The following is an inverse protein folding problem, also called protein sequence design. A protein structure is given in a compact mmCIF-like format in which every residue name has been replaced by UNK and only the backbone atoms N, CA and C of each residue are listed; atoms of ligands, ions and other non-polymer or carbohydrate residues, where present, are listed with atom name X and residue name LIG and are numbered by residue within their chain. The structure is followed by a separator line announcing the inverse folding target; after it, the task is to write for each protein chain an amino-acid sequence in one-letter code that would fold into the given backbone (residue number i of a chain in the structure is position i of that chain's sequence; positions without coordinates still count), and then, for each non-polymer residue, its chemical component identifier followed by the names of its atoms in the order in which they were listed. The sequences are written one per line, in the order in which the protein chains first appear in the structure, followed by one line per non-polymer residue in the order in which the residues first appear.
data_IF_526260949795
#
_entry.id   IF_526260949795
#
_cell.length_a   1.000
_cell.length_b   1.000
_cell.length_c   1.000
_cell.angle_alpha   90.00
_cell.angle_beta   90.00
_cell.angle_gamma   90.00
#
_symmetry.space_group_name_H-M   'P 1'
#
loop_
_entity.id
_entity.type
_entity.pdbx_description
1 polymer ?
#
# COMPACT_ATOMS: atom_id res chain seq x y z
N UNK A 1 2.64 3.26 6.13
CA UNK A 1 1.14 3.47 6.64
C UNK A 1 0.60 2.12 7.59
N UNK A 2 1.21 0.99 7.53
CA UNK A 2 0.85 -0.28 8.30
C UNK A 2 1.63 -0.47 9.03
N UNK A 3 2.83 -0.05 9.63
CA UNK A 3 3.38 -0.18 10.79
C UNK A 3 3.16 1.06 11.68
N UNK A 4 2.98 2.43 11.46
CA UNK A 4 2.09 3.46 11.95
C UNK A 4 0.97 2.86 12.35
N UNK A 5 0.14 1.73 11.77
CA UNK A 5 -1.33 1.54 12.31
C UNK A 5 -0.62 0.53 13.30
N UNK A 6 -0.23 -0.60 13.15
CA UNK A 6 0.55 -0.88 14.31
C UNK A 6 0.47 -0.51 15.77
N UNK A 7 1.19 0.60 15.35
CA UNK A 7 1.97 1.49 16.88
C UNK A 7 0.76 2.23 17.09
N UNK A 8 -0.49 2.24 16.57
CA UNK A 8 -1.53 2.90 17.34
C UNK A 8 -3.33 1.83 17.60
N UNK A 9 -2.07 0.20 17.70
CA UNK A 9 -2.84 -0.34 18.07
C UNK A 9 -3.72 -1.59 17.11
N UNK A 10 -3.98 -0.80 15.71
CA UNK A 10 -4.55 -1.20 14.67
C UNK A 10 -4.13 -2.54 14.55
N UNK A 11 -5.38 -3.76 14.15
CA UNK A 11 -4.77 -4.85 12.94
C UNK A 11 -4.57 -4.28 11.81
N UNK A 12 -3.05 -4.85 11.23
CA UNK A 12 -2.67 -4.71 9.71
C UNK A 12 -2.62 -5.76 9.25
N UNK A 13 -3.29 -5.85 7.84
CA UNK A 13 -3.33 -6.61 6.88
C UNK A 13 -2.31 -6.42 5.57
N UNK A 14 -1.40 -6.68 5.30
CA UNK A 14 -0.85 -6.15 4.03
C UNK A 14 -1.61 -7.14 2.84
N UNK A 15 -1.36 -6.33 1.26
CA UNK A 15 -1.16 -6.83 0.43
C UNK A 15 0.54 -6.49 -0.49
N UNK A 16 1.28 -8.16 -0.81
CA UNK A 16 1.99 -7.87 -1.60
C UNK A 16 1.80 -8.79 -2.71
N UNK A 17 3.39 -8.24 -3.98
CA UNK A 17 3.58 -9.50 -4.95
C UNK A 17 4.99 -10.81 -4.61
N UNK A 18 4.40 -11.81 -4.65
CA UNK A 18 5.18 -12.86 -4.22
C UNK A 18 5.18 -13.08 -2.82
N UNK A 19 5.36 -14.56 -1.96
CA UNK A 19 5.90 -15.25 -0.69
C UNK A 19 7.12 -14.51 -0.09
N UNK A 20 7.97 -13.90 -0.76
CA UNK A 20 9.44 -13.59 -0.03
C UNK A 20 8.89 -12.22 0.69
N UNK A 21 8.11 -11.03 -0.17
CA UNK A 21 7.72 -9.82 0.41
C UNK A 21 6.48 -10.33 1.24
N UNK A 22 5.57 -10.94 1.15
CA UNK A 22 4.66 -11.39 2.25
C UNK A 22 5.23 -11.78 3.16
N UNK A 23 6.07 -12.51 3.41
CA UNK A 23 7.11 -12.71 4.70
C UNK A 23 7.65 -11.78 5.38
N UNK A 24 8.36 -11.09 4.42
CA UNK A 24 8.72 -9.36 5.21
C UNK A 24 7.93 -8.83 6.08
N UNK A 25 6.47 -8.71 4.97
CA UNK A 25 6.15 -7.69 5.90
C UNK A 25 5.15 -8.29 7.02
N UNK A 26 5.09 -9.56 7.43
CA UNK A 26 4.42 -10.26 8.56
C UNK A 26 6.19 -10.15 9.61
N UNK A 27 7.13 -10.41 8.98
CA UNK A 27 8.00 -11.23 10.21
C UNK A 27 8.59 -9.90 10.31
N UNK A 28 8.97 -8.51 9.74
CA UNK A 28 10.15 -7.96 9.61
C UNK A 28 9.27 -6.29 10.11
N UNK A 29 8.12 -6.12 9.06
CA UNK A 29 7.19 -4.66 9.85
C UNK A 29 6.00 -5.05 10.79
N UNK A 30 6.19 -6.57 11.32
CA UNK A 30 4.97 -6.88 12.01
C UNK A 30 3.72 -6.58 12.32
N UNK A 31 3.12 -6.97 10.89
CA UNK A 31 1.94 -6.94 10.35
C UNK A 31 1.35 -8.33 11.00
N UNK A 32 0.00 -8.10 11.00
CA UNK A 32 -0.78 -9.35 11.25
C UNK A 32 -0.81 -10.47 10.42
N UNK A 33 -0.90 -10.09 9.10
CA UNK A 33 -1.24 -10.88 7.73
C UNK A 33 -0.85 -10.13 7.45
N UNK A 34 0.19 -11.22 5.75
CA UNK A 34 0.42 -10.42 4.41
C UNK A 34 -0.42 -11.37 3.30
N UNK A 35 -0.98 -10.67 2.35
CA UNK A 35 -1.75 -11.72 1.33
C UNK A 35 -1.28 -11.16 0.09
N UNK A 36 -0.54 -12.49 -0.96
CA UNK A 36 0.08 -12.46 -2.32
C UNK A 36 -0.89 -12.46 -3.11
N UNK A 37 -1.52 -10.88 -3.48
CA UNK A 37 -2.20 -10.85 -4.99
C UNK A 37 -2.01 -11.77 -6.00
N UNK A 38 -1.14 -12.41 -6.48
CA UNK A 38 -1.02 -13.29 -7.20
C UNK A 38 -1.34 -14.71 -7.42
N UNK A 39 -1.81 -14.67 -6.18
CA UNK A 39 -2.13 -16.32 -5.72
C UNK A 39 -3.83 -16.25 -5.96
N UNK A 40 -3.76 -17.63 -7.33
CA UNK A 40 -5.22 -18.19 -7.69
C UNK A 40 -6.43 -17.75 -6.65
N UNK A 41 -6.22 -17.96 -5.48
CA UNK A 41 -7.19 -17.87 -4.09
C UNK A 41 -6.75 -16.78 -3.28
N UNK A 42 -6.58 -15.42 -4.20
CA UNK A 42 -5.99 -14.16 -3.13
C UNK A 42 -7.62 -14.21 -2.81
N UNK A 43 -8.75 -13.75 -3.19
CA UNK A 43 -9.86 -13.14 -2.72
C UNK A 43 -10.49 -14.19 -1.33
N UNK A 44 -10.06 -15.21 -1.31
CA UNK A 44 -10.19 -16.10 -0.45
C UNK A 44 -9.60 -16.28 0.96
N UNK A 45 -8.09 -15.82 0.43
CA UNK A 45 -7.13 -15.56 1.28
C UNK A 45 -7.44 -14.24 2.57
N UNK A 46 -7.66 -13.12 1.38
CA UNK A 46 -7.96 -11.65 2.16
C UNK A 46 -9.04 -12.07 3.03
N UNK A 47 -10.49 -12.32 2.54
CA UNK A 47 -11.41 -12.66 3.37
C UNK A 47 -10.86 -13.73 4.77
N UNK A 48 -10.16 -14.68 4.50
CA UNK A 48 -9.82 -15.17 5.79
C UNK A 48 -9.07 -14.38 6.96
N UNK A 49 -8.03 -13.62 6.49
CA UNK A 49 -7.41 -12.46 6.89
C UNK A 49 -8.14 -11.05 7.19
N UNK A 50 -8.65 -10.88 7.41
CA UNK A 50 -10.49 -10.29 7.71
C UNK A 50 -11.05 -10.33 7.95
N UNK A 51 -11.15 -11.56 9.18
CA UNK A 51 -12.61 -12.06 9.63
C UNK A 51 -13.60 -10.90 9.89
N UNK A 52 -13.13 -9.98 10.25
CA UNK A 52 -13.63 -8.77 11.49
C UNK A 52 -14.58 -7.54 10.20
N UNK A 53 -14.17 -7.85 9.10
CA UNK A 53 -14.21 -6.98 7.77
C UNK A 53 -12.98 -5.95 7.62
N UNK A 54 -13.18 -4.93 6.76
CA UNK A 54 -12.33 -3.85 7.13
C UNK A 54 -12.79 -2.71 7.50
N UNK A 55 -12.32 -1.54 8.68
CA UNK A 55 -12.77 -0.48 8.66
C UNK A 55 -12.01 0.43 8.19
N UNK A 56 -10.29 0.33 7.49
CA UNK A 56 -9.15 1.27 7.19
C UNK A 56 -9.05 0.16 5.32
N UNK A 57 -9.14 0.77 4.34
CA UNK A 57 -8.27 0.32 3.47
C UNK A 57 -7.73 1.32 2.70
N UNK A 58 -5.98 1.33 2.59
CA UNK A 58 -5.25 2.44 1.98
C UNK A 58 -5.15 1.92 0.89
N UNK A 59 -5.75 2.65 -0.46
CA UNK A 59 -5.80 2.47 -1.75
C UNK A 59 -4.52 3.43 -1.91
N UNK A 60 -3.57 2.31 -3.01
CA UNK A 60 -2.13 2.82 -4.00
C UNK A 60 -2.48 1.77 -4.92
N UNK A 61 -3.85 0.98 -5.40
CA UNK A 61 -3.35 -0.24 -6.44
C UNK A 61 -4.34 0.05 -7.12
N UNK A 62 -5.82 0.29 -7.01
CA UNK A 62 -6.84 -0.29 -8.00
C UNK A 62 -6.72 -1.91 -8.25
N UNK A 63 -7.44 -1.81 -9.02
CA UNK A 63 -7.94 -3.20 -9.72
C UNK A 63 -8.51 -4.51 -9.11
N UNK A 64 -7.96 -5.80 -8.96
CA UNK A 64 -7.66 -6.93 -8.64
C UNK A 64 -7.57 -6.67 -7.21
N UNK A 65 -7.21 -6.27 -6.47
CA UNK A 65 -7.32 -5.69 -5.07
C UNK A 65 -8.40 -5.04 -4.67
N UNK A 66 -8.38 -3.98 -4.90
CA UNK A 66 -9.95 -3.00 -4.81
C UNK A 66 -10.72 -3.92 -4.77
N UNK A 67 -11.31 -4.95 -6.10
CA UNK A 67 -12.29 -5.49 -6.08
C UNK A 67 -12.44 -6.89 -4.71
N UNK A 68 -11.51 -7.27 -4.41
CA UNK A 68 -11.35 -7.93 -3.37
C UNK A 68 -11.51 -7.55 -1.84
N UNK A 69 -11.61 -6.59 -1.91
CA UNK A 69 -11.61 -5.66 -0.55
C UNK A 69 -13.26 -5.07 -0.37
N UNK A 70 -13.57 -4.38 -1.83
CA UNK A 70 -15.05 -4.06 -1.68
C UNK A 70 -16.28 -4.86 -0.54
N UNK A 71 -15.79 -6.00 -1.18
CA UNK A 71 -17.11 -7.13 -0.32
C UNK A 71 -16.78 -6.71 1.14
N UNK A 72 -15.68 -6.37 1.60
CA UNK A 72 -15.03 -6.96 3.08
C UNK A 72 -15.53 -5.71 4.20
N UNK A 73 -15.70 -4.82 3.26
CA UNK A 73 -15.62 -3.24 4.27
C UNK A 73 -17.15 -3.88 5.33
N UNK A 74 -16.27 -2.83 6.55
CA UNK A 74 -17.38 -2.47 7.64
C UNK A 74 -18.28 -1.17 7.67
N UNK A 75 -19.24 -1.05 7.99
CA UNK A 75 -20.09 -0.48 8.17
C UNK A 75 -19.16 1.34 8.12
N UNK A 76 -19.37 2.60 7.75
CA UNK A 76 -18.46 3.44 8.06
C UNK A 76 -16.93 3.30 7.45
N UNK A 77 -16.53 2.44 7.54
CA UNK A 77 -15.45 1.82 6.87
C UNK A 77 -14.81 3.17 6.23
N UNK A 78 -13.48 3.64 5.72
CA UNK A 78 -12.59 4.55 5.39
C UNK A 78 -11.85 4.58 3.91
N UNK A 79 -11.56 4.59 3.21
CA UNK A 79 -11.14 4.63 2.19
C UNK A 79 -10.04 5.96 1.64
N UNK A 80 -8.82 6.07 2.08
CA UNK A 80 -8.18 7.13 1.72
C UNK A 80 -7.41 6.76 0.19
N UNK A 81 -7.83 7.50 -1.21
CA UNK A 81 -6.91 7.14 -2.14
C UNK A 81 -5.92 8.32 -2.28
N UNK A 82 -4.96 7.24 -2.16
CA UNK A 82 -3.03 7.37 -2.55
C UNK A 82 -2.99 7.06 -3.94
N UNK A 83 -3.14 6.66 -4.57
CA UNK A 83 -2.51 6.11 -5.76
C UNK A 83 -2.92 4.83 -6.14
N UNK A 84 -3.13 4.69 -7.50
CA UNK A 84 -3.84 3.84 -8.70
C UNK A 84 -2.68 2.96 -9.38
N UNK A 85 -1.33 2.39 -9.18
CA UNK A 85 -0.69 2.60 -9.49
C UNK A 85 -0.54 0.64 -10.73
N UNK A 86 -1.69 0.42 -10.43
CA UNK A 86 -2.42 -0.79 -11.29
C UNK A 86 -2.34 0.05 -12.93
N UNK A 87 -3.11 0.60 -12.84
CA UNK A 87 -3.51 2.13 -14.02
C UNK A 87 -2.46 2.77 -14.34
N UNK A 88 -1.30 3.22 -13.91
CA UNK A 88 -0.48 4.24 -14.56
C UNK A 88 0.55 3.87 -15.90
N UNK A 89 0.03 2.95 -16.02
CA UNK A 89 0.76 2.41 -17.25
C UNK A 89 -0.39 1.83 -18.86
N UNK A 90 -1.58 1.80 -17.95
CA UNK A 90 -2.46 1.94 -19.05
C UNK A 90 -2.89 3.06 -20.34
N UNK A 91 -2.90 3.21 -21.54
CA UNK A 91 -2.83 4.01 -22.95
C UNK A 91 -4.50 4.19 -23.00
N UNK A 92 -5.38 2.95 -22.53
CA UNK A 92 -6.67 2.74 -22.45
C UNK A 92 -7.60 2.74 -20.79
N UNK A 93 -8.89 3.43 -21.19
CA UNK A 93 -9.96 3.10 -19.84
C UNK A 93 -9.55 1.35 -19.60
N UNK A 94 -9.83 0.16 -18.63
CA UNK A 94 -9.66 -0.96 -18.26
C UNK A 94 -10.94 -1.39 -19.22
N UNK A 95 -10.56 -2.96 -20.13
CA UNK A 95 -11.82 -3.30 -20.59
C UNK A 95 -12.26 -4.47 -19.28
N UNK A 96 -13.69 -5.06 -19.43
CA UNK A 96 -13.92 -6.22 -19.09
C UNK A 96 -15.48 -5.86 -18.28
N UNK A 97 -16.03 -6.48 -16.93
CA UNK A 97 -16.51 -6.20 -16.32
C UNK A 97 -16.77 -4.62 -15.56
N UNK A 98 -17.99 -3.41 -15.81
CA UNK A 98 -18.04 -2.48 -14.90
C UNK A 98 -18.23 -2.72 -13.29
N UNK A 99 -17.47 -2.95 -12.57
CA UNK A 99 -17.33 -2.92 -11.16
C UNK A 99 -17.85 -1.74 -10.43
N UNK A 100 -18.25 -0.47 -11.38
CA UNK A 100 -18.91 1.20 -10.68
C UNK A 100 -20.08 0.41 -9.85
N UNK A 101 -20.87 0.09 -10.46
CA UNK A 101 -22.57 -0.35 -9.17
C UNK A 101 -22.03 -1.49 -8.67
N UNK A 102 -21.01 -1.88 -8.90
CA UNK A 102 -20.54 -2.58 -7.00
C UNK A 102 -20.43 -1.91 -5.99
N UNK A 103 -19.32 -0.92 -6.60
CA UNK A 103 -18.95 0.13 -5.70
C UNK A 103 -19.75 1.04 -5.30
N UNK A 104 -20.83 1.63 -6.14
CA UNK A 104 -21.79 2.65 -5.86
C UNK A 104 -22.76 1.53 -4.23
N UNK A 105 -23.07 0.54 -4.57
CA UNK A 105 -24.03 -0.29 -4.31
C UNK A 105 -22.62 -0.29 -2.69
N UNK A 106 -21.92 -0.83 -2.30
CA UNK A 106 -20.69 -0.80 -1.14
C UNK A 106 -20.99 0.50 -0.54
N UNK A 107 -20.76 2.01 -1.59
CA UNK A 107 -21.21 3.09 -0.57
C UNK A 107 -21.98 3.07 0.15
N UNK A 108 -23.15 3.23 -0.68
CA UNK A 108 -24.67 3.05 -0.08
C UNK A 108 -24.57 2.24 1.02
N UNK A 109 -24.79 1.08 1.25
CA UNK A 109 -24.92 -0.14 2.14
C UNK A 109 -24.03 0.16 3.07
N UNK A 110 -22.50 0.21 3.22
CA UNK A 110 -21.65 0.25 4.12
C UNK A 110 -21.67 2.24 4.44
N UNK A 111 -21.88 2.80 4.04
CA UNK A 111 -22.27 4.08 3.81
C UNK A 111 -20.47 4.74 4.04
N UNK A 112 -19.47 4.11 3.25
CA UNK A 112 -18.07 4.16 3.14
C UNK A 112 -17.79 5.65 2.77
N UNK A 113 -16.47 6.08 3.42
CA UNK A 113 -15.95 7.20 3.10
C UNK A 113 -14.79 7.49 1.94
N UNK A 114 -14.91 7.66 1.06
CA UNK A 114 -14.01 7.64 0.12
C UNK A 114 -13.27 9.40 -0.54
N UNK A 115 -11.98 9.04 0.00
CA UNK A 115 -11.36 10.92 0.24
C UNK A 115 -10.20 10.42 -0.98
N UNK A 116 -9.75 11.24 -1.74
CA UNK A 116 -8.34 11.18 -2.75
C UNK A 116 -7.96 12.35 -2.03
N UNK A 117 -6.51 12.18 -2.28
CA UNK A 117 -5.37 13.23 -1.06
C UNK A 117 -4.15 13.22 -2.02
N UNK A 118 -3.69 14.45 -1.88
CA UNK A 118 -2.27 14.86 -2.46
C UNK A 118 -1.26 14.57 -0.75
N UNK A 119 -0.46 14.46 -0.59
CA UNK A 119 0.68 14.58 0.92
C UNK A 119 0.74 16.14 0.56
N UNK A 120 1.06 17.13 -0.18
CA UNK A 120 1.02 18.30 -0.05
C UNK A 120 -0.85 18.79 0.73
N UNK A 121 -1.49 18.45 0.89
CA UNK A 121 -2.79 18.52 1.59
C UNK A 121 -2.54 18.99 2.96
N UNK A 122 -1.60 18.65 3.68
CA UNK A 122 -1.25 17.96 4.87
C UNK A 122 0.16 18.60 4.79
N UNK A 123 0.75 20.07 4.37
CA UNK A 123 1.93 20.03 4.76
C UNK A 123 2.22 20.58 6.34
N UNK A 124 1.21 21.32 6.73
CA UNK A 124 0.98 21.55 7.97
C UNK A 124 1.01 20.65 9.16
N UNK A 125 0.93 19.28 8.45
CA UNK A 125 1.66 18.05 9.38
C UNK A 125 2.71 17.61 9.71
N UNK A 126 3.51 18.16 8.59
CA UNK A 126 4.71 17.54 7.84
C UNK A 126 5.91 18.04 9.36
N UNK A 127 5.81 18.66 10.23
CA UNK A 127 6.72 18.69 11.66
C UNK A 127 6.80 17.55 12.16
N UNK A 128 5.49 17.40 13.11
CA UNK A 128 4.90 16.31 13.38
C UNK A 128 4.98 14.74 12.74
N UNK A 129 4.86 14.75 11.91
CA UNK A 129 5.25 13.49 11.11
C UNK A 129 6.64 13.29 11.25
N UNK A 130 7.37 14.18 10.79
CA UNK A 130 8.79 14.39 10.72
C UNK A 130 9.57 13.64 12.11
N UNK A 131 9.04 14.72 13.17
CA UNK A 131 9.46 14.13 14.86
C UNK A 131 8.92 12.87 15.44
N UNK A 132 7.92 12.18 14.48
CA UNK A 132 7.33 11.12 15.31
C UNK A 132 7.37 10.36 14.97
N UNK A 133 7.76 10.10 13.49
CA UNK A 133 8.77 9.15 12.56
C UNK A 133 10.01 9.13 12.49
N UNK A 134 10.63 9.86 12.82
CA UNK A 134 12.34 10.14 12.85
C UNK A 134 12.49 9.67 14.28
N UNK A 135 11.82 9.64 15.93
CA UNK A 135 11.69 8.44 16.84
C UNK A 135 10.92 6.98 16.46
N UNK A 136 10.18 6.77 15.77
CA UNK A 136 9.87 5.64 15.83
C UNK A 136 10.90 4.59 14.74
N UNK A 137 11.64 5.29 13.94
CA UNK A 137 13.12 4.69 12.98
C UNK A 137 13.72 4.40 13.99
N UNK A 138 14.60 5.43 14.65
CA UNK A 138 15.60 5.69 15.88
C UNK A 138 15.19 4.04 17.25
N UNK A 139 13.94 3.98 17.73
CA UNK A 139 13.65 3.46 18.21
C UNK A 139 13.32 1.58 17.90
N UNK A 140 13.61 1.51 16.47
CA UNK A 140 13.54 0.32 15.50
C UNK A 140 11.60 -0.23 15.63
N UNK A 141 10.70 0.41 15.91
CA UNK A 141 9.49 0.20 16.16
C UNK A 141 8.89 0.54 14.13
N UNK A 142 9.98 1.26 13.13
CA UNK A 142 9.49 1.65 12.24
C UNK A 142 10.81 1.16 11.21
N UNK A 143 10.71 0.20 10.56
CA UNK A 143 11.56 -0.53 9.50
C UNK A 143 11.39 -0.30 7.93
N UNK A 144 12.33 0.45 7.65
CA UNK A 144 12.46 0.09 5.64
C UNK A 144 13.77 -0.35 5.20
N UNK A 145 13.07 -0.70 4.16
CA UNK A 145 14.44 -1.75 2.98
C UNK A 145 14.63 -0.61 1.41
N UNK A 146 15.74 -0.39 1.68
CA UNK A 146 16.11 0.17 0.45
C UNK A 146 16.83 -0.24 -0.75
N UNK A 147 15.56 -0.75 -1.88
CA UNK A 147 17.02 -0.78 -3.14
C UNK A 147 17.24 -0.26 -3.86
N UNK A 148 18.33 0.17 -3.50
CA UNK A 148 19.46 1.00 -4.18
C UNK A 148 20.36 0.73 -5.29
N UNK A 149 20.31 1.34 -6.48
CA UNK A 149 21.09 1.37 -7.33
C UNK A 149 21.83 2.12 -8.19
N UNK A 150 23.17 2.35 -8.12
CA UNK A 150 23.97 3.53 -8.44
C UNK A 150 24.00 3.63 -10.14
N UNK A 151 24.43 5.12 -9.93
CA UNK A 151 24.32 5.71 -11.20
C UNK A 151 22.75 6.39 -11.81
N UNK A 152 22.71 7.63 -12.08
CA UNK A 152 21.49 8.29 -12.82
C UNK A 152 21.05 7.84 -14.25
N UNK A 153 21.94 6.98 -14.64
CA UNK A 153 21.42 6.19 -15.95
C UNK A 153 21.14 5.23 -16.12
N UNK A 154 21.11 4.26 -14.74
CA UNK A 154 19.94 3.33 -14.47
C UNK A 154 18.84 3.47 -14.13
N UNK A 155 18.67 5.33 -14.17
CA UNK A 155 17.16 5.77 -13.52
C UNK A 155 15.80 5.07 -14.50
N UNK A 156 16.20 5.07 -15.51
CA UNK A 156 14.99 4.89 -16.58
C UNK A 156 14.88 3.02 -16.46
N UNK A 157 15.92 2.47 -16.33
CA UNK A 157 15.30 1.05 -16.70
C UNK A 157 14.93 0.10 -15.30
N UNK A 158 15.30 0.58 -13.84
CA UNK A 158 14.61 1.13 -12.72
C UNK A 158 13.49 1.53 -12.30
N UNK A 159 12.90 2.45 -12.86
CA UNK A 159 11.97 2.92 -12.99
C UNK A 159 10.87 1.80 -13.79
N UNK A 160 11.44 1.46 -14.95
CA UNK A 160 10.33 -0.27 -15.99
C UNK A 160 10.71 -1.11 -14.98
N UNK A 161 11.37 -1.83 -14.16
CA UNK A 161 11.84 -2.51 -13.48
C UNK A 161 10.58 -2.40 -11.77
N UNK A 162 10.22 -1.14 -11.34
CA UNK A 162 9.61 -1.02 -10.21
C UNK A 162 8.06 -0.38 -10.86
N UNK A 163 7.85 -0.70 -11.92
CA UNK A 163 6.27 -0.62 -12.32
C UNK A 163 5.79 -2.49 -12.59
N UNK A 164 6.97 -2.65 -12.91
CA UNK A 164 6.80 -4.71 -12.93
C UNK A 164 6.93 -5.48 -11.36
N UNK A 165 6.78 -4.39 -10.37
CA UNK A 165 7.26 -4.74 -8.97
C UNK A 165 8.60 -5.83 -9.13
N UNK A 166 9.52 -5.59 -9.71
CA UNK A 166 11.06 -6.40 -9.34
C UNK A 166 11.73 -5.75 -8.17
N UNK A 167 11.48 -4.67 -7.60
CA UNK A 167 12.14 -3.97 -6.67
C UNK A 167 11.71 -5.05 -5.86
N UNK A 168 12.59 -4.76 -4.03
CA UNK A 168 11.97 -5.36 -2.92
C UNK A 168 12.74 -3.65 -2.15
N UNK A 169 11.87 -3.06 -1.99
CA UNK A 169 11.58 -1.96 -1.03
C UNK A 169 11.90 -0.72 -1.22
N UNK A 170 11.82 0.06 -0.83
CA UNK A 170 12.23 1.56 -1.44
C UNK A 170 13.63 2.05 -2.47
N UNK A 171 12.93 2.18 -3.69
CA UNK A 171 14.02 2.10 -4.90
C UNK A 171 14.12 3.46 -4.35
N UNK A 172 16.12 3.65 -4.77
CA UNK A 172 17.20 4.80 -4.46
C UNK A 172 18.05 4.57 -5.61
N UNK A 173 17.69 5.99 -6.32
CA UNK A 173 18.81 5.72 -7.57
C UNK A 173 20.07 6.72 -7.27
N UNK A 174 21.33 5.80 -6.68
CA UNK A 174 23.03 6.36 -5.75
C UNK A 174 23.04 7.80 -7.23
N UNK A 175 22.49 8.88 -6.80
CA UNK A 175 24.02 9.58 -8.29
C UNK A 175 24.66 10.45 -7.59
N UNK A 176 25.65 10.37 -6.36
CA UNK A 176 26.40 11.09 -5.99
C UNK A 176 26.67 10.00 -4.07
N UNK A 177 27.87 10.53 -4.31
CA UNK A 177 28.10 10.04 -2.23
C UNK A 177 27.13 10.41 -0.94
N UNK A 178 26.51 10.07 -0.31
CA UNK A 178 25.52 10.08 0.50
C UNK A 178 26.59 11.43 1.63
N UNK A 179 25.89 12.76 1.46
CA UNK A 179 26.41 13.84 2.91
C UNK A 179 26.28 13.61 3.92
N UNK A 180 25.45 13.13 3.93
CA UNK A 180 24.84 12.55 5.68
C UNK A 180 25.29 10.76 6.18
N UNK A 181 26.24 10.36 5.57
CA UNK A 181 26.73 9.14 5.87
C UNK A 181 27.95 8.75 6.54
#
# INVERSE_FOLDING_TARGET
VGQIAKIKGCRAVGVAGGPEKCAYVVNELGFDACIDHRADDFEAQLATACPDGIDIYFENVAGRVLEAVIPLFNFWARMPVCGLIAQYSMTDLPTGTNKLPALMRAVLTYRLHIEGFIVRDFADMQADFRRDMGQWVRDGQVKYKEHRVAGLENAPATLMGLLKGENFGKVVIEVSDDPTG
#
